data_IF_410037327907
#
_entry.id   IF_410037327907
#
_cell.length_a   1.000
_cell.length_b   1.000
_cell.length_c   1.000
_cell.angle_alpha   90.00
_cell.angle_beta   90.00
_cell.angle_gamma   90.00
#
_symmetry.space_group_name_H-M   'P 1'
#
loop_
_entity.id
_entity.type
_entity.pdbx_description
1 polymer ?
#
# COMPACT_ATOMS: atom_id res chain seq x y z
N UNK A 1 -31.29 29.24 -20.66
CA UNK A 1 -30.22 28.16 -21.38
C UNK A 1 -28.71 28.53 -20.37
N UNK A 2 -28.42 28.34 -19.14
CA UNK A 2 -27.33 28.95 -18.70
C UNK A 2 -25.71 28.15 -19.40
N UNK A 3 -25.52 29.21 -20.11
CA UNK A 3 -24.03 28.72 -20.26
C UNK A 3 -22.32 29.22 -19.36
N UNK A 4 -22.97 29.36 -18.20
CA UNK A 4 -21.91 29.72 -17.29
C UNK A 4 -20.63 28.64 -17.16
N UNK A 5 -19.73 28.47 -17.26
CA UNK A 5 -18.82 27.94 -16.74
C UNK A 5 -18.24 27.03 -15.74
N UNK A 6 -19.29 27.65 -14.93
CA UNK A 6 -19.51 27.17 -13.33
C UNK A 6 -20.29 26.11 -12.89
N UNK A 7 -21.56 26.81 -13.63
CA UNK A 7 -22.39 25.49 -13.92
C UNK A 7 -22.12 23.72 -14.77
N UNK A 8 -20.71 24.16 -15.15
CA UNK A 8 -20.08 23.12 -15.95
C UNK A 8 -19.43 22.23 -14.99
N UNK A 9 -18.58 23.28 -13.95
CA UNK A 9 -17.64 22.82 -13.10
C UNK A 9 -18.42 21.56 -11.69
N UNK A 10 -19.76 22.48 -11.73
CA UNK A 10 -21.02 22.22 -10.55
C UNK A 10 -20.64 20.89 -10.97
N UNK A 11 -21.20 20.31 -12.07
CA UNK A 11 -21.50 18.85 -13.05
C UNK A 11 -20.72 18.15 -12.69
N UNK A 12 -19.84 18.50 -12.95
CA UNK A 12 -18.28 17.73 -13.17
C UNK A 12 -18.18 16.96 -11.45
N UNK A 13 -18.22 18.03 -11.05
CA UNK A 13 -17.55 17.56 -9.31
C UNK A 13 -19.04 16.79 -8.57
N UNK A 14 -20.20 16.81 -9.16
CA UNK A 14 -21.32 15.94 -8.92
C UNK A 14 -21.21 14.84 -9.52
N UNK A 15 -20.99 14.50 -10.48
CA UNK A 15 -20.25 13.31 -11.12
C UNK A 15 -19.50 12.98 -11.03
N UNK A 16 -18.16 13.21 -10.51
CA UNK A 16 -16.99 12.68 -9.83
C UNK A 16 -17.30 12.33 -8.08
N UNK A 17 -18.07 12.74 -7.48
CA UNK A 17 -18.38 12.36 -6.36
C UNK A 17 -19.27 11.26 -6.34
N UNK A 18 -20.29 11.23 -7.60
CA UNK A 18 -21.12 9.82 -7.66
C UNK A 18 -20.37 8.55 -7.95
N UNK A 19 -19.06 8.76 -9.05
CA UNK A 19 -18.13 7.81 -9.10
C UNK A 19 -17.56 7.71 -7.84
N UNK A 20 -17.24 8.50 -6.93
CA UNK A 20 -16.43 8.12 -5.87
C UNK A 20 -17.18 7.02 -4.99
N UNK A 21 -18.14 7.60 -4.87
CA UNK A 21 -19.10 6.68 -3.94
C UNK A 21 -19.78 5.14 -4.57
N UNK A 22 -19.68 5.63 -5.59
CA UNK A 22 -19.65 3.95 -6.39
C UNK A 22 -18.35 3.07 -6.38
N UNK A 23 -17.54 3.70 -6.29
CA UNK A 23 -15.98 2.76 -6.22
C UNK A 23 -16.24 2.29 -4.25
N UNK A 24 -16.57 3.35 -3.58
CA UNK A 24 -16.13 3.28 -1.95
C UNK A 24 -17.33 2.39 -1.61
N UNK A 25 -18.57 2.11 -2.19
CA UNK A 25 -19.77 1.50 -1.93
C UNK A 25 -19.85 -0.24 -2.04
N UNK A 26 -18.81 0.04 -3.00
CA UNK A 26 -18.13 -1.79 -3.25
C UNK A 26 -17.12 -2.30 -2.24
N UNK A 27 -16.74 -1.02 -1.57
CA UNK A 27 -16.02 -1.79 -0.23
C UNK A 27 -16.04 -1.71 0.87
N UNK A 28 -18.04 -1.76 1.52
CA UNK A 28 -18.56 -2.06 2.70
C UNK A 28 -19.17 -2.65 2.72
N UNK A 29 -19.43 -4.02 1.88
CA UNK A 29 -20.18 -4.87 2.35
C UNK A 29 -19.45 -6.47 2.84
N UNK A 30 -18.07 -6.42 2.23
CA UNK A 30 -17.85 -7.61 2.77
C UNK A 30 -15.99 -7.00 3.41
N UNK A 31 -15.74 -6.25 4.71
CA UNK A 31 -14.61 -5.99 5.01
C UNK A 31 -14.68 -7.99 6.09
N UNK A 32 -14.02 -8.93 5.74
CA UNK A 32 -13.18 -9.66 6.46
C UNK A 32 -12.42 -8.28 7.69
N UNK A 33 -12.36 -8.22 8.83
CA UNK A 33 -11.38 -7.57 9.76
C UNK A 33 -10.22 -8.27 9.02
N UNK A 34 -9.55 -8.45 8.23
CA UNK A 34 -8.01 -9.26 8.01
C UNK A 34 -7.60 -9.19 8.83
N UNK A 35 -7.15 -10.07 9.68
CA UNK A 35 -6.25 -9.67 11.15
C UNK A 35 -4.54 -9.41 10.30
N UNK A 36 -4.77 -8.05 10.96
CA UNK A 36 -3.24 -7.31 10.88
C UNK A 36 -2.43 -9.03 10.64
N UNK A 37 -1.18 -9.25 9.43
CA UNK A 37 -0.78 -11.03 10.04
C UNK A 37 0.08 -10.36 11.16
N UNK A 38 -0.16 -11.46 11.50
CA UNK A 38 0.24 -11.86 13.11
C UNK A 38 2.42 -11.68 12.11
N UNK A 39 3.12 -10.99 13.32
CA UNK A 39 4.92 -10.83 13.01
C UNK A 39 5.20 -11.71 12.57
N UNK A 40 4.46 -13.26 12.87
CA UNK A 40 5.02 -14.89 12.82
C UNK A 40 4.81 -15.16 11.07
N UNK A 41 3.96 -14.80 11.11
CA UNK A 41 3.28 -15.03 9.45
C UNK A 41 3.97 -14.11 8.37
N UNK A 42 4.44 -12.81 8.18
CA UNK A 42 4.99 -12.46 7.52
C UNK A 42 6.82 -13.04 7.48
N UNK A 43 6.86 -13.02 8.56
CA UNK A 43 8.18 -13.63 8.93
C UNK A 43 8.18 -15.00 7.83
N UNK A 44 7.13 -16.20 7.72
CA UNK A 44 7.17 -16.93 6.94
C UNK A 44 7.25 -17.22 5.87
N UNK A 45 6.62 -16.09 5.16
CA UNK A 45 6.63 -15.69 4.05
C UNK A 45 7.75 -15.35 3.49
N UNK A 46 8.61 -14.39 4.23
CA UNK A 46 10.33 -13.87 3.63
C UNK A 46 10.61 -15.16 3.54
N UNK A 47 10.49 -16.41 4.50
CA UNK A 47 11.56 -17.21 4.60
C UNK A 47 11.28 -18.79 3.38
N UNK A 48 10.03 -18.18 2.89
CA UNK A 48 9.68 -18.92 2.06
C UNK A 48 10.01 -18.44 0.53
N UNK A 49 10.35 -17.15 0.53
CA UNK A 49 11.62 -16.35 -0.44
C UNK A 49 12.64 -16.95 -0.78
N UNK A 50 13.58 -17.05 0.70
CA UNK A 50 14.54 -16.75 1.09
C UNK A 50 15.43 -17.98 -0.15
N UNK A 51 14.09 -18.93 0.34
CA UNK A 51 14.66 -20.42 -0.42
C UNK A 51 14.54 -20.18 -1.75
N UNK A 52 13.46 -19.28 -2.43
CA UNK A 52 13.63 -19.19 -3.87
C UNK A 52 14.94 -18.49 -4.72
N UNK A 53 15.73 -18.24 -4.42
CA UNK A 53 16.93 -17.96 -4.54
C UNK A 53 16.60 -16.81 -5.50
N UNK A 54 15.87 -15.86 -5.42
CA UNK A 54 15.33 -14.52 -5.83
C UNK A 54 16.63 -13.26 -4.82
N UNK A 55 16.80 -12.56 -6.64
CA UNK A 55 17.77 -11.25 -5.90
C UNK A 55 16.91 -9.80 -5.66
N UNK A 56 15.94 -10.58 -5.51
CA UNK A 56 14.80 -9.48 -5.18
C UNK A 56 14.69 -9.37 -3.54
N UNK A 57 15.55 -8.36 -3.07
CA UNK A 57 14.76 -7.78 -1.45
C UNK A 57 13.12 -7.71 -1.46
N UNK A 58 13.03 -8.10 -0.03
CA UNK A 58 11.60 -8.50 0.17
C UNK A 58 11.87 -7.71 2.01
N UNK A 59 10.83 -6.81 2.10
CA UNK A 59 10.83 -6.34 3.51
C UNK A 59 9.28 -6.68 4.17
N UNK A 60 9.09 -6.99 5.62
CA UNK A 60 8.08 -7.01 5.99
C UNK A 60 7.14 -5.65 5.95
N UNK A 61 5.81 -5.89 5.91
CA UNK A 61 5.42 -4.27 6.33
C UNK A 61 3.67 -4.45 6.86
N UNK A 62 2.85 -3.65 7.85
CA UNK A 62 1.94 -3.80 8.28
C UNK A 62 0.53 -3.31 7.31
N UNK A 63 0.55 -2.91 5.99
CA UNK A 63 -0.47 -2.99 5.39
C UNK A 63 -1.83 -3.91 5.52
N UNK A 64 -2.72 -3.43 5.72
CA UNK A 64 -3.94 -4.00 5.79
C UNK A 64 -4.52 -4.76 4.83
N UNK A 65 -3.68 -4.24 3.52
CA UNK A 65 -4.67 -4.60 2.03
C UNK A 65 -3.97 -5.85 1.45
N UNK A 66 -3.13 -6.66 2.21
CA UNK A 66 -2.68 -8.07 1.56
C UNK A 66 -1.36 -7.50 1.26
N UNK A 67 -0.38 -6.91 1.53
CA UNK A 67 1.15 -6.24 0.91
C UNK A 67 1.63 -6.66 2.24
N UNK A 68 1.68 -7.61 2.83
CA UNK A 68 2.73 -7.58 4.22
C UNK A 68 3.73 -7.80 3.69
N UNK A 69 4.42 -8.05 2.36
CA UNK A 69 6.04 -7.82 2.16
C UNK A 69 5.84 -6.95 0.72
N UNK A 70 7.05 -6.24 0.76
CA UNK A 70 7.09 -5.81 -0.65
C UNK A 70 8.38 -6.11 -1.60
N UNK A 71 9.00 -5.90 -2.30
CA UNK A 71 10.03 -5.76 -2.72
C UNK A 71 10.47 -4.37 -2.74
N UNK A 72 11.33 -4.46 -2.23
CA UNK A 72 12.44 -2.80 -2.69
C UNK A 72 14.04 -3.40 -2.82
N UNK A 73 14.52 -1.85 -3.13
CA UNK A 73 15.78 -1.90 -3.47
C UNK A 73 16.76 -2.49 -2.29
N UNK A 74 17.66 -3.33 -2.61
CA UNK A 74 18.81 -3.40 -1.81
C UNK A 74 19.14 -1.91 -0.93
N UNK A 75 19.14 -1.93 0.53
CA UNK A 75 19.58 -0.60 1.09
C UNK A 75 21.41 -1.34 1.53
N UNK A 76 21.81 0.09 0.75
CA UNK A 76 23.97 0.14 1.19
C UNK A 76 23.48 0.94 2.57
N UNK A 77 24.16 0.77 3.41
CA UNK A 77 24.00 1.47 4.53
C UNK A 77 24.91 2.94 4.23
N UNK A 78 24.69 3.88 4.45
CA UNK A 78 25.05 5.27 4.53
C UNK A 78 26.83 5.34 4.67
N UNK A 79 27.42 6.05 3.90
CA UNK A 79 29.27 6.04 4.08
C UNK A 79 29.56 6.70 5.93
N UNK A 80 28.52 7.09 6.51
CA UNK A 80 28.86 7.83 7.80
C UNK A 80 28.91 6.92 9.15
N UNK A 81 28.86 5.75 9.30
CA UNK A 81 28.35 4.94 10.29
C UNK A 81 29.54 4.21 11.18
N UNK A 82 30.58 4.65 10.76
CA UNK A 82 31.88 4.34 11.24
C UNK A 82 32.54 5.29 12.34
N UNK A 83 32.06 5.87 12.76
CA UNK A 83 32.35 6.81 13.74
C UNK A 83 32.84 5.81 15.16
N UNK A 84 33.62 5.09 15.37
CA UNK A 84 34.43 4.29 16.43
C UNK A 84 33.61 4.65 17.84
N UNK A 85 33.03 3.99 18.52
CA UNK A 85 33.21 4.06 20.01
C UNK A 85 34.25 3.90 20.18
N UNK A 86 34.99 4.35 21.48
CA UNK A 86 36.26 4.38 22.09
C UNK A 86 36.22 4.03 23.41
#
# INVERSE_FOLDING_TARGET
MSTKPEDKNRRLLDELNKTRQMMMKGSSINKPQNPIPEPKETRAAINGLENLQTTVVFIPTNSQYGNSIIPVMPRIPPPESQHKEI
#
